data_IF_102026913230
#
_entry.id   IF_102026913230
#
_cell.length_a   1.000
_cell.length_b   1.000
_cell.length_c   1.000
_cell.angle_alpha   90.00
_cell.angle_beta   90.00
_cell.angle_gamma   90.00
#
_symmetry.space_group_name_H-M   'P 1'
#
loop_
_entity.id
_entity.type
_entity.pdbx_description
1 polymer ?
#
# COMPACT_ATOMS: atom_id res chain seq x y z
N UNK A 1 13.65 2.31 0.16
CA UNK A 1 12.62 3.08 1.48
C UNK A 1 13.02 4.29 2.21
N UNK A 2 12.94 5.36 1.93
CA UNK A 2 13.49 6.40 2.45
C UNK A 2 12.61 6.77 3.87
N UNK A 3 12.44 6.87 4.39
CA UNK A 3 11.50 7.42 5.77
C UNK A 3 11.13 8.38 5.88
N UNK A 4 10.14 9.21 5.70
CA UNK A 4 10.18 10.91 6.18
C UNK A 4 9.06 11.00 6.74
N UNK A 5 9.74 11.58 8.14
CA UNK A 5 8.07 12.37 9.05
C UNK A 5 7.33 13.23 8.43
N UNK A 6 5.61 13.15 8.78
CA UNK A 6 4.81 13.15 8.02
C UNK A 6 3.61 14.03 9.19
N UNK A 7 2.72 15.02 8.78
CA UNK A 7 1.97 15.49 9.52
C UNK A 7 0.63 15.53 9.04
N UNK A 8 0.33 13.92 8.80
CA UNK A 8 -0.80 13.63 8.13
C UNK A 8 -2.00 13.04 8.61
N UNK A 9 -2.92 13.03 8.21
CA UNK A 9 -4.03 12.24 8.71
C UNK A 9 -4.61 11.27 7.88
N UNK A 10 -4.96 9.99 8.24
CA UNK A 10 -6.03 9.26 7.05
C UNK A 10 -7.24 9.29 8.29
N UNK A 11 -8.55 8.95 7.37
CA UNK A 11 -9.90 8.83 7.62
C UNK A 11 -9.86 7.13 7.23
N UNK A 12 -10.34 6.28 7.83
CA UNK A 12 -10.70 5.05 7.22
C UNK A 12 -12.65 5.18 7.45
N UNK A 13 -12.98 4.42 6.35
CA UNK A 13 -14.66 3.63 6.71
C UNK A 13 -15.58 4.86 6.26
N UNK A 14 -14.99 6.08 5.31
CA UNK A 14 -15.69 7.08 5.22
C UNK A 14 -16.40 6.88 3.88
N UNK A 15 -17.77 6.79 4.15
CA UNK A 15 -18.97 6.78 2.83
C UNK A 15 -19.48 8.11 2.18
N UNK A 16 -18.99 9.53 2.91
CA UNK A 16 -19.91 10.85 2.76
C UNK A 16 -17.81 11.24 2.64
N UNK A 17 -17.55 12.69 2.55
CA UNK A 17 -17.11 13.77 2.87
C UNK A 17 -17.47 14.86 3.60
N UNK A 18 -18.77 14.77 4.26
CA UNK A 18 -19.68 15.33 4.85
C UNK A 18 -18.45 15.44 6.93
N UNK A 19 -18.91 16.64 7.43
CA UNK A 19 -18.03 16.91 8.38
C UNK A 19 -18.85 15.82 9.45
N UNK A 20 -20.15 15.58 9.69
CA UNK A 20 -21.00 14.68 10.37
C UNK A 20 -20.42 13.26 9.68
N UNK A 21 -20.37 12.45 8.82
CA UNK A 21 -20.06 11.48 8.60
C UNK A 21 -18.57 11.18 9.08
N UNK A 22 -17.00 12.24 8.72
CA UNK A 22 -16.07 11.91 9.35
C UNK A 22 -15.83 12.14 10.62
N UNK A 23 -17.19 12.13 11.37
CA UNK A 23 -16.40 12.24 12.94
C UNK A 23 -17.12 10.86 13.26
N UNK A 24 -18.11 10.09 12.69
CA UNK A 24 -17.98 8.65 13.10
C UNK A 24 -17.15 7.80 12.45
N UNK A 25 -16.28 8.09 11.75
CA UNK A 25 -14.85 7.38 10.99
C UNK A 25 -14.20 7.41 12.16
N UNK A 26 -13.20 6.59 11.31
CA UNK A 26 -11.72 5.80 12.83
C UNK A 26 -10.45 6.85 11.77
N UNK A 27 -9.99 7.89 12.46
CA UNK A 27 -9.01 8.73 12.29
C UNK A 27 -7.25 8.26 12.75
N UNK A 28 -6.46 8.12 11.94
CA UNK A 28 -5.34 7.76 11.98
C UNK A 28 -4.10 8.55 11.99
N UNK A 29 -3.27 9.18 12.87
CA UNK A 29 -2.17 9.32 12.50
C UNK A 29 -0.94 8.83 11.58
N UNK A 30 -0.49 9.58 10.73
CA UNK A 30 0.77 8.78 10.01
C UNK A 30 2.00 8.81 10.82
N UNK A 31 2.78 7.59 11.11
CA UNK A 31 4.20 7.79 11.96
C UNK A 31 4.84 7.63 10.67
N UNK A 32 5.30 7.50 9.81
CA UNK A 32 5.95 7.01 9.06
C UNK A 32 5.75 7.10 6.95
N UNK A 33 5.93 7.67 6.30
CA UNK A 33 6.04 7.04 5.07
C UNK A 33 7.16 6.52 4.25
N UNK A 34 6.53 5.61 3.42
CA UNK A 34 7.56 4.89 3.09
C UNK A 34 7.81 5.02 1.08
N UNK A 35 7.89 5.74 0.75
CA UNK A 35 8.50 5.65 -1.28
C UNK A 35 8.93 5.15 -0.86
N UNK A 36 8.55 4.32 -2.43
CA UNK A 36 9.41 3.64 -3.24
C UNK A 36 11.01 3.88 -3.64
N UNK A 37 12.05 3.26 -3.59
CA UNK A 37 12.99 3.91 -4.25
C UNK A 37 13.65 4.21 -5.19
N UNK A 38 12.94 3.81 -6.70
CA UNK A 38 12.77 4.11 -8.05
C UNK A 38 11.69 4.73 -8.01
N UNK A 39 10.80 5.36 -7.13
CA UNK A 39 9.98 6.30 -8.11
C UNK A 39 10.58 7.46 -8.54
N UNK A 40 9.95 7.63 -9.93
CA UNK A 40 10.40 8.84 -10.99
C UNK A 40 9.14 9.98 -10.94
N UNK A 41 9.17 11.10 -10.39
CA UNK A 41 8.21 12.03 -10.46
C UNK A 41 8.25 12.43 -12.03
N UNK A 42 8.93 12.85 -13.09
CA UNK A 42 9.01 12.97 -14.45
C UNK A 42 8.21 11.83 -15.10
N UNK A 43 8.22 10.83 -14.93
CA UNK A 43 8.33 9.38 -15.55
C UNK A 43 6.42 8.65 -14.54
N UNK A 44 6.17 9.11 -13.21
CA UNK A 44 5.36 8.27 -12.78
C UNK A 44 5.88 7.03 -12.81
N UNK A 45 6.62 6.20 -12.56
CA UNK A 45 7.75 4.89 -12.57
C UNK A 45 7.68 5.29 -11.06
N UNK A 46 6.93 3.42 -10.67
CA UNK A 46 7.21 2.80 -9.92
C UNK A 46 6.12 3.96 -8.52
N UNK A 47 4.89 4.50 -9.29
CA UNK A 47 4.35 4.95 -8.25
C UNK A 47 3.50 4.57 -6.78
N UNK A 48 4.25 4.25 -6.07
CA UNK A 48 3.46 3.30 -4.81
C UNK A 48 4.73 3.87 -3.77
N UNK A 49 3.85 4.23 -2.66
CA UNK A 49 4.43 4.69 -1.16
C UNK A 49 3.30 3.82 -0.37
N UNK A 50 4.19 3.81 0.77
CA UNK A 50 3.25 2.77 2.07
C UNK A 50 3.57 3.59 2.93
N UNK A 51 2.26 3.92 3.60
CA UNK A 51 2.08 4.92 4.85
C UNK A 51 1.98 3.66 6.46
N UNK A 52 2.76 3.87 7.41
CA UNK A 52 2.69 3.26 8.16
C UNK A 52 1.52 4.03 9.31
N UNK A 53 0.78 3.52 9.55
CA UNK A 53 -0.52 4.36 10.69
C UNK A 53 -0.01 4.15 12.34
N UNK A 54 -0.33 5.00 13.08
CA UNK A 54 -0.22 4.88 14.65
C UNK A 54 -1.17 3.23 14.78
N UNK A 55 -0.69 2.59 16.03
CA UNK A 55 -1.12 1.31 16.37
C UNK A 55 -2.51 2.22 17.13
N UNK A 56 -3.83 1.44 16.84
CA UNK A 56 -4.74 1.26 17.80
C UNK A 56 -5.71 0.44 17.88
N UNK A 57 -6.15 -0.12 18.87
CA UNK A 57 -6.86 -1.50 18.99
C UNK A 57 -8.04 -1.84 18.17
N UNK A 58 -8.60 -0.27 17.51
CA UNK A 58 -10.06 -0.44 16.65
C UNK A 58 -9.93 -1.16 15.35
N UNK A 59 -8.63 -0.78 14.68
CA UNK A 59 -8.50 -1.18 13.32
C UNK A 59 -9.40 -1.77 12.31
N UNK A 60 -9.89 -3.13 13.17
CA UNK A 60 -11.20 -3.79 12.71
C UNK A 60 -12.29 -3.57 12.84
N UNK A 61 -13.47 -3.13 12.16
CA UNK A 61 -15.10 -3.33 12.45
C UNK A 61 -16.16 -3.88 10.87
N UNK A 62 -16.97 -3.89 11.27
CA UNK A 62 -17.94 -4.00 10.29
C UNK A 62 -18.01 -2.79 8.46
N UNK A 63 -16.87 -1.46 8.97
CA UNK A 63 -16.68 -0.80 7.74
C UNK A 63 -15.83 -0.54 7.35
N UNK A 64 -14.58 -1.61 7.90
CA UNK A 64 -13.38 -1.67 7.54
C UNK A 64 -13.10 -3.13 8.13
N UNK A 65 -12.60 -3.25 6.09
CA UNK A 65 -11.61 -4.51 6.22
C UNK A 65 -10.64 -4.44 5.54
N UNK A 66 -9.21 -5.09 5.35
CA UNK A 66 -8.21 -5.44 4.71
C UNK A 66 -8.53 -5.37 3.18
N UNK A 67 -8.01 -5.13 2.44
CA UNK A 67 -7.74 -5.64 1.05
C UNK A 67 -6.37 -6.77 0.92
N UNK A 68 -6.25 -8.15 0.04
CA UNK A 68 -5.73 -8.76 0.23
C UNK A 68 -4.67 -8.04 -0.94
N UNK A 69 -3.06 -8.42 -0.56
CA UNK A 69 -2.33 -7.96 -1.91
C UNK A 69 -1.60 -9.42 -2.53
N UNK A 70 -1.73 -9.65 -3.78
CA UNK A 70 -1.69 -11.13 -4.39
C UNK A 70 -0.02 -10.91 -4.52
N UNK A 71 0.92 -11.51 -4.58
CA UNK A 71 2.18 -12.07 -5.01
C UNK A 71 2.68 -13.22 -6.06
N UNK A 72 3.33 -12.86 -7.12
CA UNK A 72 3.64 -13.69 -7.84
C UNK A 72 4.50 -14.60 -7.34
N UNK A 73 3.87 -16.13 -7.10
CA UNK A 73 5.09 -16.85 -7.09
C UNK A 73 6.40 -16.73 -8.13
N UNK A 74 7.55 -16.57 -7.52
CA UNK A 74 8.74 -16.52 -8.21
C UNK A 74 9.06 -17.87 -8.67
N UNK A 75 8.57 -18.59 -9.86
CA UNK A 75 9.11 -19.90 -10.35
C UNK A 75 10.35 -19.81 -10.03
N UNK A 76 11.15 -20.64 -8.94
CA UNK A 76 12.68 -21.08 -9.59
C UNK A 76 12.26 -21.91 -10.92
N UNK A 77 11.78 -21.47 -12.03
CA UNK A 77 12.23 -22.17 -13.45
C UNK A 77 13.58 -22.13 -13.60
N UNK A 78 14.02 -23.36 -12.86
CA UNK A 78 15.82 -23.32 -13.99
C UNK A 78 15.51 -23.57 -15.51
N UNK A 79 16.15 -22.61 -15.85
CA UNK A 79 16.33 -22.18 -17.29
C UNK A 79 16.67 -23.71 -18.35
N UNK A 80 15.53 -24.58 -18.42
CA UNK A 80 16.12 -25.70 -19.29
C UNK A 80 16.61 -25.16 -20.56
N UNK A 81 17.52 -25.61 -20.35
CA UNK A 81 18.59 -25.08 -21.89
C UNK A 81 18.15 -25.39 -23.05
N UNK A 82 18.53 -24.06 -23.50
CA UNK A 82 18.36 -24.27 -25.12
C UNK A 82 18.61 -25.07 -26.05
N UNK A 83 17.77 -26.70 -26.25
CA UNK A 83 17.67 -27.52 -27.04
C UNK A 83 17.19 -27.20 -28.08
N UNK A 84 18.06 -26.17 -28.88
CA UNK A 84 18.06 -26.41 -30.33
C UNK A 84 17.83 -28.02 -31.20
N UNK A 85 16.73 -28.12 -31.41
CA UNK A 85 16.39 -28.68 -32.89
C UNK A 85 15.13 -29.58 -32.98
N UNK A 86 14.46 -29.11 -34.11
CA UNK A 86 13.44 -29.62 -35.02
C UNK A 86 13.40 -29.34 -35.74
N UNK A 87 13.24 -30.17 -37.72
CA UNK A 87 13.73 -29.62 -38.60
C UNK A 87 12.51 -28.79 -39.28
#
# INVERSE_FOLDING_TARGET
MQEVETAVNVILGAHQTTKAELDKCQKFKVTSMYVHKNYNQSTLKDDIALLRLETNDRMLGDRLRPARVYGLQRTNAVPEASSSTYR
#
